data_IF_391258295632
#
_entry.id   IF_391258295632
#
_cell.length_a   1.000
_cell.length_b   1.000
_cell.length_c   1.000
_cell.angle_alpha   90.00
_cell.angle_beta   90.00
_cell.angle_gamma   90.00
#
_symmetry.space_group_name_H-M   'P 1'
#
loop_
_entity.id
_entity.type
_entity.pdbx_description
1 polymer ?
#
# COMPACT_ATOMS: atom_id res chain seq x y z
N UNK A 1 37.26 3.40 18.73
CA UNK A 1 35.98 4.04 18.76
C UNK A 1 34.97 2.98 18.89
N UNK A 2 34.16 2.89 20.12
CA UNK A 2 33.07 2.46 19.66
C UNK A 2 32.03 2.12 18.70
N UNK A 3 31.58 1.40 18.09
CA UNK A 3 30.98 0.69 16.89
C UNK A 3 29.82 1.15 17.38
N UNK A 4 28.58 2.29 17.07
CA UNK A 4 27.88 2.62 17.64
C UNK A 4 26.54 1.20 17.28
N UNK A 5 26.07 0.67 18.22
CA UNK A 5 25.03 0.15 18.06
C UNK A 5 23.57 0.47 17.56
N UNK A 6 23.42 0.34 16.30
CA UNK A 6 22.24 -0.01 15.70
C UNK A 6 20.79 0.00 16.69
N UNK A 7 20.09 0.54 16.80
CA UNK A 7 18.75 0.50 17.66
C UNK A 7 17.69 0.10 15.86
N UNK A 8 16.76 -0.94 16.57
CA UNK A 8 15.96 -1.41 15.83
C UNK A 8 15.62 -0.93 14.91
N UNK A 9 14.83 0.40 14.57
CA UNK A 9 14.37 1.41 13.96
C UNK A 9 15.64 1.50 12.49
N UNK A 10 16.54 1.66 13.00
CA UNK A 10 17.89 2.12 12.10
C UNK A 10 18.60 0.48 11.55
N UNK A 11 18.46 -0.11 12.16
CA UNK A 11 18.67 -1.36 11.45
C UNK A 11 17.50 -1.73 10.27
N UNK A 12 16.48 -1.64 10.52
CA UNK A 12 15.37 -1.60 9.22
C UNK A 12 15.34 -0.64 8.17
N UNK A 13 15.55 0.64 8.30
CA UNK A 13 15.73 1.63 7.75
C UNK A 13 17.09 1.10 7.01
N UNK A 14 18.34 0.94 7.72
CA UNK A 14 19.22 0.34 6.64
C UNK A 14 19.23 -0.62 5.50
N UNK A 15 18.43 -1.52 6.34
CA UNK A 15 18.16 -2.35 5.04
C UNK A 15 17.01 -2.45 3.83
N UNK A 16 16.06 -1.24 4.40
CA UNK A 16 15.10 -1.14 3.27
C UNK A 16 16.11 0.09 1.78
N UNK A 17 16.73 0.75 2.68
CA UNK A 17 17.63 1.41 1.83
C UNK A 17 19.05 0.80 1.34
N UNK A 18 19.46 -0.41 1.44
CA UNK A 18 20.15 -1.06 0.93
C UNK A 18 19.42 -1.84 -0.35
N UNK A 19 17.83 -2.64 -0.16
CA UNK A 19 17.14 -3.00 -1.04
C UNK A 19 17.18 -1.99 -2.03
N UNK A 20 16.34 -0.80 -1.44
CA UNK A 20 16.43 0.54 -3.03
C UNK A 20 16.88 0.70 -3.88
N UNK A 21 18.66 0.17 -2.67
CA UNK A 21 19.75 0.89 -3.99
C UNK A 21 20.22 -0.45 -4.67
N UNK A 22 19.88 -1.55 -4.47
CA UNK A 22 20.08 -3.00 -4.77
C UNK A 22 19.30 -2.99 -6.30
N UNK A 23 18.23 -2.58 -6.09
CA UNK A 23 17.17 -2.65 -7.32
C UNK A 23 17.62 -1.62 -8.07
N UNK A 24 17.69 -0.60 -7.90
CA UNK A 24 18.18 0.44 -8.89
C UNK A 24 20.05 -0.01 -9.55
N UNK A 25 20.50 -0.31 -8.51
CA UNK A 25 21.57 -1.22 -9.41
C UNK A 25 21.49 -1.75 -10.32
N UNK A 26 20.17 -2.77 -10.22
CA UNK A 26 20.26 -4.36 -11.05
C UNK A 26 19.02 -4.49 -11.93
N UNK A 27 18.18 -3.36 -11.77
CA UNK A 27 17.02 -3.69 -12.90
C UNK A 27 17.40 -2.08 -13.83
N UNK A 28 16.61 -2.30 -15.24
CA UNK A 28 16.42 -1.17 -16.20
C UNK A 28 15.61 -0.10 -16.12
N UNK A 29 14.08 -0.83 -15.23
CA UNK A 29 13.06 0.55 -15.14
C UNK A 29 12.48 0.12 -13.81
N UNK A 30 12.97 0.57 -12.98
CA UNK A 30 11.86 0.54 -11.52
C UNK A 30 11.24 1.60 -11.57
N UNK A 31 9.96 1.32 -10.80
CA UNK A 31 9.02 2.19 -10.61
C UNK A 31 8.23 1.82 -9.01
N UNK A 32 7.81 2.95 -8.30
CA UNK A 32 7.68 2.48 -6.70
C UNK A 32 5.82 3.21 -6.66
N UNK A 33 5.30 1.75 -6.45
CA UNK A 33 4.15 1.77 -6.18
C UNK A 33 3.59 3.05 -5.24
N UNK A 34 2.56 4.03 -5.27
CA UNK A 34 1.94 4.74 -4.39
C UNK A 34 1.18 4.83 -4.12
N UNK A 35 0.27 4.27 -3.20
CA UNK A 35 -1.04 3.88 -2.74
C UNK A 35 -1.56 4.86 -1.73
N UNK A 36 -0.60 5.72 -1.26
CA UNK A 36 -0.46 7.03 -0.40
C UNK A 36 -1.64 6.26 1.08
N UNK A 37 -1.00 5.17 0.95
CA UNK A 37 -1.00 4.62 2.68
C UNK A 37 0.20 4.87 3.63
N UNK A 38 -0.06 4.63 4.93
CA UNK A 38 1.25 4.63 5.60
C UNK A 38 2.40 3.78 5.07
N UNK A 39 2.18 2.78 4.89
CA UNK A 39 3.42 1.95 4.29
C UNK A 39 4.11 2.58 3.07
N UNK A 40 3.33 2.98 2.09
CA UNK A 40 3.76 4.04 1.14
C UNK A 40 4.52 5.14 1.39
N UNK A 41 3.60 5.84 2.34
CA UNK A 41 4.54 6.88 2.68
C UNK A 41 5.89 6.98 3.57
N UNK A 42 5.92 5.70 4.49
CA UNK A 42 7.18 5.18 4.92
C UNK A 42 8.30 5.02 3.75
N UNK A 43 7.83 4.13 2.79
CA UNK A 43 8.74 3.94 1.42
C UNK A 43 9.06 4.95 0.51
N UNK A 44 8.33 5.90 0.17
CA UNK A 44 8.79 7.56 -0.11
C UNK A 44 9.93 8.07 0.68
N UNK A 45 9.61 7.91 2.37
CA UNK A 45 10.60 8.74 2.65
C UNK A 45 11.81 8.34 2.66
N UNK A 46 11.94 6.60 3.13
CA UNK A 46 12.85 6.00 2.77
C UNK A 46 13.76 6.02 1.47
N UNK A 47 13.05 6.01 0.57
CA UNK A 47 13.45 6.51 -0.92
C UNK A 47 14.31 7.58 -1.11
N UNK A 48 13.84 8.64 -0.85
CA UNK A 48 14.44 10.17 -0.63
C UNK A 48 15.77 10.36 0.52
N UNK A 49 15.49 9.33 1.35
CA UNK A 49 16.70 9.30 2.10
C UNK A 49 17.51 8.32 1.25
N UNK A 50 17.43 7.13 0.94
CA UNK A 50 18.32 6.09 -0.03
C UNK A 50 18.90 7.23 -1.14
N UNK A 51 18.61 8.00 -1.84
CA UNK A 51 19.41 8.85 -2.92
C UNK A 51 19.86 10.22 -2.66
N UNK A 52 19.37 10.75 -1.69
CA UNK A 52 19.87 12.23 -0.97
C UNK A 52 21.18 12.52 -1.22
N UNK A 53 21.71 13.71 -1.95
CA UNK A 53 20.45 14.74 -2.19
C UNK A 53 19.95 14.61 -3.11
N UNK A 54 20.08 13.50 -4.37
CA UNK A 54 19.16 13.69 -5.69
C UNK A 54 18.00 13.14 -5.57
N UNK A 55 16.84 13.67 -6.18
CA UNK A 55 15.52 13.09 -6.13
C UNK A 55 15.84 11.21 -6.30
N UNK A 56 15.15 10.60 -6.12
CA UNK A 56 14.94 8.85 -6.52
C UNK A 56 14.86 8.78 -7.76
N UNK A 57 15.37 7.75 -8.54
CA UNK A 57 15.77 7.73 -10.07
C UNK A 57 15.08 6.97 -10.91
N UNK A 58 13.60 7.06 -10.01
CA UNK A 58 12.75 6.25 -10.66
C UNK A 58 11.07 6.90 -10.06
N UNK A 59 10.31 6.74 -11.12
CA UNK A 59 8.63 7.73 -10.72
C UNK A 59 8.17 7.01 -9.94
N UNK A 60 6.99 7.42 -9.55
CA UNK A 60 5.65 7.47 -8.40
C UNK A 60 5.03 6.56 -9.73
N UNK A 61 4.21 5.40 -9.11
CA UNK A 61 2.98 4.80 -10.04
C UNK A 61 1.89 4.97 -9.19
N UNK A 62 1.24 5.58 -9.46
CA UNK A 62 -0.48 5.74 -8.80
C UNK A 62 -1.85 4.74 -9.70
N UNK A 63 -1.50 3.53 -9.19
CA UNK A 63 -3.30 3.27 -10.02
C UNK A 63 -4.61 3.80 -9.44
N UNK A 64 -5.20 4.41 -10.02
CA UNK A 64 -6.07 5.21 -9.71
C UNK A 64 -7.40 4.42 -10.04
N UNK A 65 -8.54 4.35 -8.81
CA UNK A 65 -9.58 4.05 -9.12
C UNK A 65 -10.86 4.45 -8.91
N UNK A 66 -9.94 6.06 -9.21
CA UNK A 66 -11.49 7.04 -9.01
C UNK A 66 -12.26 7.23 -7.39
N UNK A 67 -11.91 5.90 -6.90
CA UNK A 67 -12.46 5.70 -5.47
C UNK A 67 -11.79 6.03 -4.26
N UNK A 68 -10.80 7.21 -4.37
CA UNK A 68 -10.29 7.41 -3.23
C UNK A 68 -10.70 8.47 -2.27
N UNK A 69 -10.22 8.36 -0.90
CA UNK A 69 -10.59 9.18 -0.19
C UNK A 69 -10.04 10.85 -0.67
N UNK A 70 -10.94 11.99 -0.49
CA UNK A 70 -10.40 13.65 -1.15
C UNK A 70 -8.99 13.51 -0.12
N UNK A 71 -8.62 13.57 0.98
CA UNK A 71 -7.65 13.75 1.60
C UNK A 71 -6.40 12.87 1.29
N UNK A 72 -6.70 11.91 0.44
CA UNK A 72 -5.79 10.60 -0.16
C UNK A 72 -5.03 11.69 -1.71
N UNK A 73 -5.91 12.23 -2.77
CA UNK A 73 -5.50 13.03 -3.46
C UNK A 73 -4.75 13.72 -3.34
N UNK A 74 -5.06 14.61 -2.32
CA UNK A 74 -4.20 16.06 -1.76
C UNK A 74 -3.11 15.52 -1.43
N UNK A 75 -2.77 14.64 -0.59
CA UNK A 75 -1.82 14.40 -0.23
C UNK A 75 -1.16 13.86 -1.14
N UNK A 76 -1.66 12.90 -2.12
CA UNK A 76 -0.22 11.99 -3.27
C UNK A 76 0.50 13.40 -4.16
N UNK A 77 -0.61 14.26 -4.55
CA UNK A 77 0.09 15.58 -5.10
C UNK A 77 1.06 16.46 -5.16
N UNK A 78 0.65 16.33 -3.40
CA UNK A 78 1.63 17.31 -2.32
C UNK A 78 3.13 16.36 -2.51
N UNK A 79 3.27 15.34 -2.19
CA UNK A 79 4.21 14.73 -1.62
C UNK A 79 4.87 13.85 -3.02
N UNK A 80 4.36 13.91 -4.19
CA UNK A 80 4.74 13.77 -5.69
C UNK A 80 5.62 15.33 -5.82
N UNK A 81 5.47 16.67 -5.89
CA UNK A 81 5.92 17.26 -5.93
C UNK A 81 7.05 17.92 -4.96
N UNK A 82 6.53 17.48 -3.56
CA UNK A 82 7.85 17.70 -2.32
C UNK A 82 8.82 16.76 -2.79
N UNK A 83 8.42 15.67 -3.29
CA UNK A 83 10.16 14.85 -3.76
C UNK A 83 10.40 14.84 -4.55
N UNK A 84 10.35 15.50 -5.73
CA UNK A 84 11.07 15.57 -7.60
C UNK A 84 10.71 14.59 -7.63
N UNK A 85 9.68 13.84 -7.50
CA UNK A 85 9.40 12.32 -8.26
C UNK A 85 8.61 12.67 -9.34
N UNK A 86 8.82 12.22 -10.36
CA UNK A 86 7.24 12.11 -11.81
C UNK A 86 6.48 11.09 -10.98
N UNK A 87 5.06 11.47 -10.76
CA UNK A 87 3.85 10.93 -10.37
C UNK A 87 3.00 10.42 -12.03
N UNK A 88 2.95 9.18 -12.47
CA UNK A 88 2.18 8.57 -13.14
C UNK A 88 0.96 7.87 -12.45
N UNK A 89 -0.07 8.41 -13.13
CA UNK A 89 -1.02 8.11 -12.66
C UNK A 89 -2.12 7.70 -13.50
N UNK A 90 -2.22 6.23 -13.55
CA UNK A 90 -2.80 5.21 -14.43
C UNK A 90 -4.56 4.66 -13.80
N UNK A 91 -5.35 5.19 -14.57
CA UNK A 91 -6.82 4.74 -14.62
C UNK A 91 -6.90 3.51 -15.69
N UNK A 92 -7.38 2.41 -15.56
CA UNK A 92 -8.20 1.13 -16.16
C UNK A 92 -9.32 1.78 -17.75
N UNK A 93 -8.79 1.83 -18.74
CA UNK A 93 -9.85 2.29 -19.61
C UNK A 93 -11.13 1.73 -19.72
N UNK A 94 -10.56 0.55 -19.91
CA UNK A 94 -11.79 -0.67 -19.78
C UNK A 94 -13.09 -0.52 -18.57
N UNK A 95 -12.41 -0.47 -17.53
CA UNK A 95 -12.94 -0.16 -15.93
C UNK A 95 -13.72 1.40 -16.10
N UNK A 96 -13.07 1.88 -16.86
CA UNK A 96 -13.65 3.56 -16.75
C UNK A 96 -14.89 3.41 -17.92
N UNK A 97 -14.64 3.27 -19.18
CA UNK A 97 -15.93 2.47 -20.23
C UNK A 97 -17.10 1.95 -19.91
N UNK A 98 -16.68 0.95 -19.05
CA UNK A 98 -17.54 0.17 -18.25
C UNK A 98 -18.69 0.48 -16.85
N UNK A 99 -18.32 1.54 -16.51
CA UNK A 99 -18.41 2.37 -15.43
C UNK A 99 -18.29 2.13 -14.27
N UNK A 100 -17.54 0.93 -13.94
CA UNK A 100 -17.38 -0.18 -12.59
C UNK A 100 -17.06 0.56 -11.59
N UNK A 101 -18.06 0.39 -10.97
CA UNK A 101 -18.08 1.05 -9.59
C UNK A 101 -18.23 0.16 -8.06
N UNK A 102 -17.84 0.65 -7.38
CA UNK A 102 -17.24 -0.59 -5.82
C UNK A 102 -19.00 -0.88 -5.49
N UNK A 103 -19.76 0.14 -5.51
CA UNK A 103 -21.27 -0.51 -4.95
C UNK A 103 -22.00 -1.20 -5.52
N UNK A 104 -22.12 -1.55 -7.67
CA UNK A 104 -23.21 -2.44 -8.34
C UNK A 104 -22.04 -3.66 -8.88
N UNK A 105 -20.38 -3.57 -8.35
CA UNK A 105 -19.90 -4.23 -9.19
C UNK A 105 -18.87 -4.91 -7.94
N UNK A 106 -19.15 -4.74 -6.32
CA UNK A 106 -18.09 -5.52 -5.62
C UNK A 106 -16.83 -5.69 -5.75
N UNK A 107 -16.29 -7.06 -5.56
CA UNK A 107 -15.15 -7.48 -5.98
C UNK A 107 -14.67 -7.16 -7.77
N UNK A 108 -15.29 -7.04 -8.34
CA UNK A 108 -15.11 -6.95 -10.09
C UNK A 108 -14.40 -5.53 -10.24
N UNK A 109 -14.67 -4.12 -9.18
CA UNK A 109 -14.87 -3.44 -8.92
C UNK A 109 -12.67 -3.23 -8.46
N UNK A 110 -12.31 -4.21 -7.93
CA UNK A 110 -11.64 -4.32 -7.30
C UNK A 110 -10.31 -4.96 -8.38
N UNK A 111 -10.58 -5.95 -8.71
CA UNK A 111 -9.85 -6.94 -9.81
C UNK A 111 -9.72 -6.13 -11.19
N UNK A 112 -10.29 -5.30 -11.56
CA UNK A 112 -10.47 -4.63 -12.91
C UNK A 112 -9.59 -2.92 -12.86
N UNK A 113 -10.01 -2.28 -11.67
CA UNK A 113 -9.16 -1.52 -11.35
C UNK A 113 -7.88 -1.21 -10.76
N UNK A 114 -7.66 -2.09 -9.83
CA UNK A 114 -6.65 -2.55 -8.87
C UNK A 114 -5.58 -3.37 -9.95
N UNK A 115 -6.18 -4.75 -9.81
CA UNK A 115 -5.29 -5.90 -10.75
C UNK A 115 -4.90 -6.11 -11.90
N UNK A 116 -5.79 -5.41 -12.94
CA UNK A 116 -5.73 -5.49 -14.36
C UNK A 116 -4.82 -3.99 -14.35
N UNK A 117 -5.67 -2.99 -13.88
CA UNK A 117 -5.05 -1.63 -14.01
C UNK A 117 -3.60 -1.72 -13.64
N UNK A 118 -3.12 -2.09 -12.69
CA UNK A 118 -1.60 -2.87 -12.36
C UNK A 118 -0.98 -3.51 -13.61
N UNK A 119 -1.04 -4.48 -13.64
CA UNK A 119 -0.62 -4.59 -15.16
C UNK A 119 -0.83 -3.99 -16.23
N UNK A 120 -1.56 -3.61 -16.78
CA UNK A 120 -1.74 -2.31 -17.89
C UNK A 120 -0.83 -1.77 -17.65
N UNK A 121 -0.78 -1.11 -16.33
CA UNK A 121 0.69 0.55 -16.11
C UNK A 121 1.52 -0.50 -16.62
N UNK A 122 2.27 -1.61 -15.97
CA UNK A 122 3.56 -2.12 -15.95
C UNK A 122 3.43 -2.50 -17.21
N UNK A 123 3.39 -3.06 -17.51
CA UNK A 123 3.16 -3.19 -19.80
C UNK A 123 3.33 -2.25 -20.11
N UNK A 124 2.29 -1.26 -20.35
CA UNK A 124 2.46 0.41 -21.11
C UNK A 124 3.55 0.82 -20.54
N UNK A 125 4.19 0.61 -19.65
CA UNK A 125 5.32 1.28 -19.19
C UNK A 125 6.68 0.62 -19.32
N UNK A 126 6.93 -0.84 -19.61
CA UNK A 126 7.86 -1.46 -19.53
C UNK A 126 8.69 -1.83 -18.45
N UNK A 127 7.68 -1.40 -17.07
CA UNK A 127 8.51 -1.33 -15.69
C UNK A 127 8.86 -2.94 -15.05
N UNK A 128 10.15 -3.40 -14.76
CA UNK A 128 10.67 -4.38 -14.99
C UNK A 128 11.36 -5.06 -12.98
N UNK A 129 10.91 -3.73 -12.54
CA UNK A 129 10.71 -3.96 -11.02
C UNK A 129 9.85 -2.93 -10.73
N UNK A 130 8.95 -3.22 -9.33
CA UNK A 130 7.70 -2.25 -8.96
C UNK A 130 7.88 -2.91 -7.46
N UNK A 131 8.50 -1.48 -6.33
CA UNK A 131 8.38 -1.01 -5.02
C UNK A 131 7.51 -1.40 -4.86
N UNK A 132 6.82 -2.41 -3.57
CA UNK A 132 5.51 -2.35 -2.59
C UNK A 132 5.80 -2.51 -1.41
N UNK A 133 4.73 -1.69 -0.51
CA UNK A 133 4.71 -1.59 0.94
C UNK A 133 4.00 -2.46 1.42
N UNK A 134 4.22 -4.31 0.82
CA UNK A 134 3.66 -5.10 1.61
C UNK A 134 4.58 -6.16 2.70
N UNK A 135 4.20 -6.14 3.82
CA UNK A 135 5.06 -6.35 5.08
C UNK A 135 4.20 -8.25 5.62
N UNK A 136 5.74 -8.60 6.02
CA UNK A 136 4.86 -10.12 6.78
C UNK A 136 3.89 -10.09 7.81
N UNK A 137 4.15 -9.13 8.49
CA UNK A 137 3.36 -9.09 9.55
C UNK A 137 1.51 -8.55 9.06
N UNK A 138 1.25 -8.34 7.87
CA UNK A 138 0.39 -8.17 7.36
C UNK A 138 -0.68 -8.91 7.51
N UNK A 139 -0.09 -10.43 6.32
CA UNK A 139 -1.41 -11.44 6.32
C UNK A 139 -0.40 -12.85 6.29
N UNK A 140 -0.64 -13.84 6.55
CA UNK A 140 -0.35 -15.11 6.42
C UNK A 140 0.47 -15.11 4.57
N UNK A 141 -0.32 -14.59 3.83
CA UNK A 141 0.05 -15.42 2.51
C UNK A 141 1.36 -14.30 2.18
N UNK A 142 1.47 -13.09 3.08
CA UNK A 142 2.83 -12.31 2.80
C UNK A 142 3.83 -12.62 3.20
N UNK A 143 4.05 -13.04 4.42
CA UNK A 143 4.77 -14.73 4.69
C UNK A 143 5.43 -15.05 4.06
N UNK A 144 5.03 -15.39 3.58
CA UNK A 144 5.57 -16.44 2.22
C UNK A 144 5.80 -15.75 1.09
N UNK A 145 6.38 -14.70 0.26
CA UNK A 145 6.47 -13.70 -0.19
C UNK A 145 8.47 -13.51 0.16
N UNK A 146 9.11 -13.76 -1.25
CA UNK A 146 10.31 -12.90 -0.77
C UNK A 146 10.19 -11.31 -1.00
N UNK A 147 11.37 -11.06 -0.10
CA UNK A 147 11.56 -9.25 -0.51
C UNK A 147 11.76 -9.35 -1.81
N UNK A 148 12.69 -9.96 -2.70
CA UNK A 148 12.24 -10.06 -4.58
C UNK A 148 11.51 -11.13 -4.96
N UNK A 149 10.31 -10.82 -5.22
CA UNK A 149 9.02 -11.33 -5.48
C UNK A 149 9.46 -11.76 -6.93
N UNK A 150 9.64 -12.56 -7.75
CA UNK A 150 9.60 -13.10 -9.16
C UNK A 150 8.25 -13.02 -9.81
N UNK A 151 7.70 -11.95 -10.68
CA UNK A 151 6.51 -12.74 -11.53
C UNK A 151 6.81 -13.29 -12.89
N UNK A 152 5.92 -13.78 -12.83
CA UNK A 152 5.96 -14.70 -14.64
C UNK A 152 5.59 -13.45 -15.60
N UNK A 153 5.42 -13.75 -17.10
CA UNK A 153 5.39 -12.85 -17.87
C UNK A 153 3.97 -12.35 -17.89
N UNK A 154 2.76 -13.18 -17.20
CA UNK A 154 1.44 -12.69 -17.24
C UNK A 154 1.34 -12.41 -15.85
N UNK A 155 2.25 -11.99 -15.04
CA UNK A 155 2.74 -11.07 -13.95
C UNK A 155 1.97 -11.97 -12.73
N UNK A 156 1.74 -12.72 -12.56
CA UNK A 156 1.42 -14.09 -11.62
C UNK A 156 2.80 -14.68 -10.88
N UNK A 157 2.45 -14.64 -9.71
CA UNK A 157 3.54 -15.11 -8.29
C UNK A 157 3.41 -16.52 -8.05
N UNK A 158 4.63 -17.40 -8.57
CA UNK A 158 4.61 -19.01 -8.96
C UNK A 158 5.46 -19.14 -7.78
N UNK A 159 5.11 -19.85 -6.63
CA UNK A 159 6.38 -20.11 -5.33
C UNK A 159 7.20 -21.07 -5.61
N UNK A 160 7.26 -21.62 -6.92
CA UNK A 160 8.74 -22.71 -6.95
C UNK A 160 9.47 -21.68 -8.12
N UNK A 161 8.97 -20.69 -8.71
CA UNK A 161 10.37 -20.00 -9.21
C UNK A 161 10.98 -18.92 -8.53
N UNK A 162 11.03 -18.72 -7.14
CA UNK A 162 11.36 -18.10 -6.13
C UNK A 162 12.89 -17.87 -6.05
N UNK A 163 13.28 -17.20 -5.37
CA UNK A 163 14.98 -17.12 -5.58
C UNK A 163 15.41 -17.00 -3.35
N UNK A 164 16.39 -18.12 -2.71
CA UNK A 164 16.48 -17.90 -1.59
C UNK A 164 17.36 -16.52 -1.25
N UNK A 165 17.33 -15.93 -0.32
CA UNK A 165 17.61 -14.50 0.02
C UNK A 165 18.25 -14.53 1.11
N UNK A 166 19.39 -15.38 0.98
CA UNK A 166 20.57 -16.06 2.15
C UNK A 166 21.53 -14.60 2.43
N UNK A 167 21.85 -14.73 3.75
CA UNK A 167 22.94 -13.38 4.15
C UNK A 167 22.15 -11.84 3.85
N UNK A 168 20.74 -11.68 3.30
CA UNK A 168 20.20 -10.52 2.56
C UNK A 168 21.04 -10.17 1.06
N UNK A 169 21.58 -11.00 0.35
CA UNK A 169 21.95 -11.43 -0.55
C UNK A 169 20.84 -11.51 -2.01
N UNK A 170 20.51 -10.08 -2.31
CA UNK A 170 19.57 -10.41 -3.71
C UNK A 170 19.72 -10.19 -4.89
N UNK A 171 19.13 -11.33 -5.52
CA UNK A 171 19.53 -11.34 -7.14
C UNK A 171 18.18 -10.97 -8.07
N UNK A 172 18.21 -9.96 -8.50
CA UNK A 172 17.65 -9.77 -9.34
C UNK A 172 17.71 -9.98 -11.04
N UNK A 173 18.47 -11.35 -11.01
CA UNK A 173 18.34 -11.29 -12.70
C UNK A 173 17.44 -12.28 -12.83
N UNK A 174 16.69 -11.80 -14.08
CA UNK A 174 14.95 -12.27 -14.63
C UNK A 174 15.35 -12.88 -16.35
N UNK A 175 14.60 -13.25 -16.39
CA UNK A 175 14.19 -14.37 -18.08
C UNK A 175 13.78 -12.93 -18.49
N UNK A 176 13.26 -12.87 -20.06
CA UNK A 176 13.07 -11.72 -20.74
C UNK A 176 11.27 -12.30 -19.79
N UNK A 177 10.61 -10.96 -20.12
CA UNK A 177 9.41 -10.81 -19.83
C UNK A 177 8.77 -10.58 -18.19
N UNK A 178 9.66 -11.51 -17.62
CA UNK A 178 9.66 -11.60 -16.04
C UNK A 178 9.61 -10.45 -15.33
N UNK A 179 8.75 -10.05 -14.45
CA UNK A 179 9.02 -8.78 -13.67
C UNK A 179 9.25 -9.11 -12.31
N UNK A 180 10.13 -8.18 -11.50
CA UNK A 180 10.13 -8.07 -10.26
C UNK A 180 9.06 -7.21 -8.98
N UNK A 181 8.31 -8.08 -7.84
CA UNK A 181 7.51 -7.05 -6.95
C UNK A 181 8.69 -7.01 -5.83
N UNK A 182 8.96 -5.96 -5.28
CA UNK A 182 10.20 -5.56 -4.46
C UNK A 182 9.61 -5.26 -3.29
N UNK A 183 9.75 -5.74 -1.72
CA UNK A 183 9.03 -5.15 -0.54
C UNK A 183 10.14 -4.85 0.46
N UNK A 184 10.94 -3.68 -0.03
CA UNK A 184 11.72 -3.25 0.79
C UNK A 184 11.41 -2.90 2.57
N UNK A 185 9.81 -3.12 3.03
CA UNK A 185 9.47 -2.91 4.48
C UNK A 185 8.98 -4.53 4.83
N UNK A 186 9.28 -5.49 3.81
CA UNK A 186 8.56 -6.63 4.38
C UNK A 186 9.23 -7.18 5.84
N UNK A 187 10.04 -6.64 6.14
CA UNK A 187 10.60 -6.93 7.57
C UNK A 187 9.96 -6.19 8.59
N UNK A 188 9.48 -5.32 8.34
CA UNK A 188 8.74 -4.73 9.14
C UNK A 188 7.50 -4.50 9.59
N UNK A 189 6.62 -4.68 11.08
CA UNK A 189 5.88 -4.50 11.95
C UNK A 189 5.00 -3.25 11.53
N UNK A 190 3.25 -3.54 12.07
CA UNK A 190 2.60 -2.09 12.15
C UNK A 190 3.14 -1.19 12.90
N UNK A 191 3.53 -1.78 13.88
CA UNK A 191 4.19 -0.71 14.99
C UNK A 191 5.38 -0.20 14.65
N UNK A 192 6.17 -1.46 14.04
CA UNK A 192 7.53 0.15 13.06
C UNK A 192 7.50 0.94 12.26
N UNK A 193 6.27 0.95 12.12
CA UNK A 193 5.53 1.93 10.69
C UNK A 193 5.20 3.18 11.35
N UNK A 194 4.15 2.70 12.45
CA UNK A 194 3.90 3.87 13.26
C UNK A 194 5.37 4.85 13.93
N UNK A 195 5.92 3.88 14.61
CA UNK A 195 7.05 4.52 15.67
C UNK A 195 7.75 5.11 14.39
N UNK A 196 8.28 4.77 13.03
CA UNK A 196 8.93 5.40 11.92
C UNK A 196 8.32 6.57 11.70
N UNK A 197 6.83 6.70 11.58
CA UNK A 197 6.57 7.96 11.08
C UNK A 197 6.44 8.95 12.16
N UNK A 198 6.31 8.58 13.49
CA UNK A 198 6.66 9.48 14.59
C UNK A 198 7.81 10.24 14.65
N UNK A 199 9.21 9.22 14.44
CA UNK A 199 10.65 9.62 14.60
C UNK A 199 10.75 10.65 14.01
N UNK A 200 10.36 9.90 12.45
CA UNK A 200 10.87 10.76 11.27
C UNK A 200 10.14 11.93 10.65
N UNK A 201 8.79 12.14 11.60
CA UNK A 201 7.43 13.37 11.15
C UNK A 201 7.38 13.09 9.42
N UNK A 202 7.05 11.69 9.06
CA UNK A 202 6.76 11.26 8.26
C UNK A 202 5.10 12.19 7.29
N UNK A 203 4.94 12.94 6.53
CA UNK A 203 3.61 13.20 6.05
C UNK A 203 2.79 11.84 5.53
N UNK A 204 1.61 11.90 6.04
CA UNK A 204 0.62 10.85 6.33
C UNK A 204 -0.63 11.61 5.76
N UNK A 205 -1.96 10.82 5.19
CA UNK A 205 -3.30 11.20 5.51
C UNK A 205 -3.47 11.26 6.64
N UNK A 206 -4.51 12.79 7.20
CA UNK A 206 -5.16 12.78 8.08
C UNK A 206 -6.26 11.57 9.06
N UNK A 207 -6.60 11.32 7.97
CA UNK A 207 -7.75 10.26 7.91
C UNK A 207 -7.07 8.43 8.93
N UNK A 208 -5.97 8.83 9.47
CA UNK A 208 -5.63 7.87 10.23
C UNK A 208 -5.54 8.51 11.81
N UNK A 209 -6.01 9.79 11.70
CA UNK A 209 -6.53 9.81 13.23
C UNK A 209 -7.50 10.30 13.42
N UNK A 210 -8.34 10.01 14.62
CA UNK A 210 -9.84 10.18 15.25
C UNK A 210 -10.44 11.49 15.17
N UNK A 211 -11.34 11.91 14.46
CA UNK A 211 -12.01 12.98 13.92
C UNK A 211 -13.55 12.76 14.03
N UNK A 212 -14.74 13.82 14.00
CA UNK A 212 -15.82 13.95 13.70
C UNK A 212 -16.40 13.67 12.30
N UNK A 213 -16.57 12.38 11.90
CA UNK A 213 -17.05 12.33 10.56
C UNK A 213 -18.17 11.87 10.22
N UNK A 214 -19.17 12.24 8.92
CA UNK A 214 -20.37 11.44 8.69
C UNK A 214 -20.31 9.82 8.43
N UNK A 215 -21.22 9.27 8.97
CA UNK A 215 -20.46 7.79 8.90
C UNK A 215 -22.32 7.09 8.62
N UNK A 216 -22.21 6.00 7.94
CA UNK A 216 -23.21 5.10 7.94
C UNK A 216 -22.57 3.61 8.24
N UNK A 217 -23.43 2.52 9.11
CA UNK A 217 -23.19 1.40 9.11
C UNK A 217 -24.17 0.63 8.29
N UNK A 218 -23.33 -0.29 7.18
CA UNK A 218 -23.53 -1.31 6.21
C UNK A 218 -22.81 -2.71 6.43
N UNK A 219 -23.56 -3.46 6.49
CA UNK A 219 -22.55 -4.91 6.57
C UNK A 219 -21.99 -5.05 7.71
N UNK A 220 -22.06 -4.92 8.23
CA UNK A 220 -21.45 -4.65 9.93
C UNK A 220 -19.93 -4.00 9.50
N UNK A 221 -19.36 -3.09 8.75
CA UNK A 221 -19.01 -2.02 8.43
C UNK A 221 -19.63 -0.67 8.97
N UNK A 222 -18.67 0.64 9.16
CA UNK A 222 -18.56 1.80 9.73
C UNK A 222 -18.06 2.32 8.32
N UNK A 223 -18.85 2.98 7.93
CA UNK A 223 -18.47 3.15 5.91
C UNK A 223 -18.25 4.81 6.19
N UNK A 224 -17.66 5.87 5.88
CA UNK A 224 -17.30 7.28 5.71
C UNK A 224 -17.96 7.40 5.00
N UNK A 225 -18.60 8.38 4.15
CA UNK A 225 -19.60 9.28 3.71
C UNK A 225 -18.52 10.37 3.36
N UNK A 226 -18.03 10.50 2.50
CA UNK A 226 -16.59 11.16 1.97
C UNK A 226 -17.30 12.45 0.70
N UNK A 227 -17.87 11.78 -0.10
CA UNK A 227 -18.82 12.62 -1.33
C UNK A 227 -20.49 12.54 -1.71
N UNK A 228 -20.87 13.14 -2.48
CA UNK A 228 -21.75 13.11 -2.44
C UNK A 228 -22.50 11.84 -3.72
N UNK A 229 -21.12 11.00 -4.40
CA UNK A 229 -21.10 10.09 -5.12
C UNK A 229 -21.28 8.55 -4.08
N UNK A 230 -21.55 8.83 -2.48
CA UNK A 230 -21.65 7.84 -1.70
C UNK A 230 -23.44 7.45 -2.29
N UNK A 231 -24.03 6.37 -2.29
CA UNK A 231 -25.47 6.09 -2.31
C UNK A 231 -25.98 5.87 -1.15
N UNK A 232 -26.74 6.84 -0.41
CA UNK A 232 -27.32 6.64 0.73
C UNK A 232 -28.77 5.81 0.42
N UNK A 233 -29.23 4.58 1.25
CA UNK A 233 -30.69 4.18 1.11
C UNK A 233 -31.67 5.06 1.62
N UNK A 234 -32.78 4.58 1.07
CA UNK A 234 -33.59 5.20 1.84
C UNK A 234 -34.15 4.94 3.36
N UNK A 235 -34.39 6.31 3.53
CA UNK A 235 -34.39 6.68 5.24
C UNK A 235 -32.77 6.34 6.09
N UNK A 236 -31.91 6.53 5.35
CA UNK A 236 -30.42 6.11 5.52
C UNK A 236 -30.02 7.64 5.85
N UNK A 237 -29.43 8.22 7.49
CA UNK A 237 -28.84 9.45 7.05
C UNK A 237 -27.58 9.29 7.80
N UNK A 238 -26.73 10.15 7.17
CA UNK A 238 -25.33 9.71 8.06
C UNK A 238 -24.97 10.07 9.29
N UNK A 239 -24.55 9.41 10.36
CA UNK A 239 -24.51 10.10 11.70
C UNK A 239 -23.08 10.86 11.54
N UNK A 240 -22.93 11.64 12.52
CA UNK A 240 -21.29 12.04 12.83
C UNK A 240 -20.99 11.28 14.33
N UNK A 241 -19.53 10.89 13.38
CA UNK A 241 -18.74 9.92 14.45
C UNK A 241 -17.52 9.67 14.60
N UNK A 242 -16.93 10.07 15.79
CA UNK A 242 -15.70 9.62 15.87
C UNK A 242 -14.87 9.16 15.59
N UNK A 243 -13.82 8.59 14.33
CA UNK A 243 -13.80 7.61 13.95
C UNK A 243 -11.94 7.82 13.20
N UNK A 244 -11.34 6.24 13.03
CA UNK A 244 -10.24 6.62 12.03
C UNK A 244 -9.95 5.91 11.26
N UNK A 245 -9.09 5.32 10.36
CA UNK A 245 -8.88 4.12 9.98
C UNK A 245 -7.57 3.66 10.17
N UNK A 246 -7.34 2.35 10.25
CA UNK A 246 -6.09 1.16 10.36
C UNK A 246 -5.37 1.58 9.17
N UNK A 247 -6.48 1.15 8.04
CA UNK A 247 -5.59 1.12 6.73
C UNK A 247 -6.43 1.99 5.47
N UNK A 248 -5.95 2.35 4.62
CA UNK A 248 -6.83 3.13 3.54
C UNK A 248 -6.80 2.57 2.23
N UNK A 249 -8.31 2.30 1.47
CA UNK A 249 -8.14 1.83 0.15
C UNK A 249 -9.05 2.66 -0.79
N UNK A 250 -9.88 2.50 -1.43
CA UNK A 250 -11.29 2.76 -1.81
C UNK A 250 -12.13 3.13 -0.62
N UNK A 251 -12.44 4.41 -0.49
CA UNK A 251 -13.35 4.46 0.35
C UNK A 251 -14.59 3.90 1.13
N UNK A 252 -15.58 3.51 -0.21
CA UNK A 252 -16.71 2.42 0.29
C UNK A 252 -16.38 1.30 0.76
N UNK A 253 -15.39 0.60 0.50
CA UNK A 253 -14.53 -0.57 0.64
C UNK A 253 -13.68 -0.56 2.00
N UNK A 254 -13.34 0.40 2.58
CA UNK A 254 -12.94 0.57 3.45
C UNK A 254 -13.49 0.98 4.81
N UNK A 255 -13.90 0.04 5.93
CA UNK A 255 -14.45 0.52 7.17
C UNK A 255 -13.62 1.54 7.76
N UNK A 256 -14.10 1.99 8.77
CA UNK A 256 -13.50 2.68 9.67
C UNK A 256 -13.28 2.16 11.21
N UNK A 257 -12.95 2.78 12.41
CA UNK A 257 -13.27 2.11 13.05
C UNK A 257 -13.52 3.32 14.15
N UNK A 258 -14.49 3.31 15.33
CA UNK A 258 -14.67 4.40 16.49
C UNK A 258 -13.15 4.15 17.16
N UNK A 259 -12.82 5.33 17.57
CA UNK A 259 -11.66 6.24 18.35
C UNK A 259 -11.72 7.20 18.69
N UNK A 260 -10.43 7.53 19.57
CA UNK A 260 -10.48 8.80 20.27
C UNK A 260 -9.24 9.38 19.84
N UNK A 261 -8.30 8.32 18.89
CA UNK A 261 -7.12 8.28 18.78
C UNK A 261 -6.39 9.14 17.88
N UNK A 262 -6.30 11.06 18.08
CA UNK A 262 -6.30 12.40 17.47
C UNK A 262 -4.48 12.44 17.57
N UNK A 263 -3.70 11.95 18.03
CA UNK A 263 -2.03 11.72 17.51
C UNK A 263 -1.44 10.48 17.90
N UNK A 264 -0.40 10.89 16.85
CA UNK A 264 0.52 9.50 16.78
C UNK A 264 0.50 9.20 17.79
N UNK A 265 1.01 9.58 19.08
CA UNK A 265 1.24 8.67 20.20
C UNK A 265 0.04 7.50 20.71
N UNK A 266 -0.90 8.26 20.40
CA UNK A 266 -2.57 7.46 21.04
C UNK A 266 -2.88 6.57 19.84
N UNK A 267 -2.27 6.63 18.47
CA UNK A 267 -2.57 5.60 17.27
C UNK A 267 -1.74 4.83 17.51
N UNK A 268 -0.60 4.87 17.97
CA UNK A 268 0.69 3.87 18.49
C UNK A 268 -0.01 3.03 19.71
N UNK A 269 -1.12 3.53 21.19
CA UNK A 269 -0.91 3.15 22.12
C UNK A 269 -2.28 2.16 21.80
N UNK A 270 -3.34 2.73 20.89
CA UNK A 270 -4.45 1.82 20.37
C UNK A 270 -3.39 0.37 19.48
N UNK A 271 -2.41 0.45 18.80
CA UNK A 271 -2.00 -0.59 17.74
C UNK A 271 -1.32 -1.31 19.28
N UNK A 272 -0.78 -1.18 20.10
CA UNK A 272 0.34 -2.00 21.21
C UNK A 272 -0.88 -2.97 21.71
N UNK A 273 -2.17 -1.66 21.93
CA UNK A 273 -3.55 -3.18 22.72
C UNK A 273 -4.04 -4.11 21.42
N UNK A 274 -3.93 -3.84 20.16
CA UNK A 274 -4.68 -4.49 19.38
C UNK A 274 -4.34 -5.86 19.06
N UNK A 275 -5.16 -6.65 18.86
CA UNK A 275 -4.98 -8.35 18.59
C UNK A 275 -5.33 -8.58 17.50
N UNK A 276 -5.95 -7.93 16.73
CA UNK A 276 -6.47 -8.05 15.39
C UNK A 276 -5.66 -8.04 14.41
N UNK A 277 -5.59 -8.29 13.18
CA UNK A 277 -5.06 -7.37 11.59
C UNK A 277 -5.38 -6.64 11.39
N UNK A 278 -4.82 -5.59 10.72
CA UNK A 278 -5.21 -3.91 10.35
C UNK A 278 -5.74 -3.80 9.32
N UNK A 279 -5.97 -5.35 8.36
CA UNK A 279 -6.55 -5.65 7.80
C UNK A 279 -8.07 -6.43 7.62
N UNK A 280 -8.89 -7.00 8.95
CA UNK A 280 -10.14 -7.12 9.15
C UNK A 280 -11.24 -6.11 9.16
N UNK A 281 -10.76 -4.79 8.79
CA UNK A 281 -11.82 -3.74 8.25
C UNK A 281 -12.12 -4.10 7.34
N UNK A 282 -11.61 -4.45 5.92
CA UNK A 282 -12.09 -3.88 4.38
C UNK A 282 -12.79 -5.42 3.92
N UNK A 283 -13.44 -4.72 3.14
CA UNK A 283 -14.36 -5.92 2.18
C UNK A 283 -13.71 -7.27 1.67
N UNK A 284 -13.17 -6.81 1.06
CA UNK A 284 -12.39 -7.95 0.41
C UNK A 284 -11.42 -8.69 0.43
N UNK A 285 -11.51 -8.78 1.83
CA UNK A 285 -10.61 -9.98 2.76
C UNK A 285 -11.96 -10.52 3.50
N UNK A 286 -13.42 -10.33 3.37
CA UNK A 286 -14.34 -10.95 3.92
C UNK A 286 -14.69 -12.06 2.93
N UNK A 287 -14.78 -11.65 1.40
CA UNK A 287 -15.07 -12.59 0.54
C UNK A 287 -14.50 -13.51 -0.02
N UNK A 288 -13.22 -13.48 1.06
CA UNK A 288 -12.19 -14.73 0.45
C UNK A 288 -12.06 -15.51 0.84
N UNK A 289 -12.49 -16.14 2.65
CA UNK A 289 -12.05 -17.03 3.18
C UNK A 289 -10.72 -17.62 2.96
N UNK A 290 -9.64 -16.65 3.77
CA UNK A 290 -8.62 -17.27 3.92
C UNK A 290 -7.50 -17.76 3.43
N UNK A 291 -7.98 -18.07 1.98
CA UNK A 291 -7.42 -18.85 0.22
C UNK A 291 -7.42 -17.60 -0.14
N UNK A 292 -7.90 -16.06 -0.39
CA UNK A 292 -8.55 -15.25 -1.24
C UNK A 292 -7.45 -14.64 -1.65
N UNK A 293 -6.34 -14.22 -1.17
CA UNK A 293 -5.30 -13.17 -1.31
C UNK A 293 -4.15 -14.05 -2.06
N UNK A 294 -3.68 -14.79 -1.32
CA UNK A 294 -3.23 -16.29 -2.57
C UNK A 294 -3.25 -16.36 -3.82
N UNK A 295 -4.60 -15.99 -3.72
CA UNK A 295 -5.26 -16.58 -5.12
C UNK A 295 -5.07 -15.55 -5.66
N UNK A 296 -5.31 -14.64 -5.47
CA UNK A 296 -5.32 -12.77 -6.15
C UNK A 296 -3.74 -12.58 -6.32
N UNK A 297 -3.04 -12.99 -5.68
CA UNK A 297 -1.24 -13.13 -5.93
C UNK A 297 -0.99 -13.59 -7.79
N UNK A 298 -1.85 -14.97 -7.27
CA UNK A 298 -1.21 -15.77 -8.61
C UNK A 298 -2.28 -15.11 -9.97
N UNK A 299 -3.07 -14.64 -9.70
CA UNK A 299 -4.00 -13.55 -10.35
C UNK A 299 -2.77 -12.15 -10.73
N UNK A 300 -1.69 -11.94 -10.23
CA UNK A 300 -1.05 -11.18 -10.10
C UNK A 300 -0.91 -10.05 -9.53
N UNK A 301 -1.65 -9.68 -8.78
CA UNK A 301 -2.60 -8.65 -7.30
C UNK A 301 -1.31 -8.47 -6.55
N UNK A 302 -1.07 -7.19 -6.04
CA UNK A 302 0.23 -6.84 -5.25
C UNK A 302 0.04 -7.39 -3.74
#
# INVERSE_FOLDING_TARGET
>A
MTSKVLTHLERLEAESIHILREVVAECEKPVMLYSVGKDSAVMLHLARKAFYPSPPPFPLLHVDTTWKFKAMYELRDRMARESGMELLVYQNPEAKERGINPFDHGALHTDMWKTEGLKQALDLYGFDAAFGGARRDEEKSRAKERIFSFRTASHGWDPKNQRPELWNLYNARKNKAESIRVFPISNWTELDIWQYIQLNDVPIVPLYFAAERPTVHRDGMLLMVDDDRFPLKDGEEPVMRSIRFRTLGCYPLTGAVESKASTLSQVIQETLLTTTSERQGRAIDKDAGGAGMEKKKQEGYF
#
